data_IF_469493911293
#
_entry.id   IF_469493911293
#
_cell.length_a   1.000
_cell.length_b   1.000
_cell.length_c   1.000
_cell.angle_alpha   90.00
_cell.angle_beta   90.00
_cell.angle_gamma   90.00
#
_symmetry.space_group_name_H-M   'P 1'
#
loop_
_entity.id
_entity.type
_entity.pdbx_description
1 polymer ?
#
# COMPACT_ATOMS: atom_id res chain seq x y z
N UNK A 1 3.41 8.59 -7.68
CA UNK A 1 3.24 9.90 -7.91
C UNK A 1 4.52 10.40 -6.83
N UNK A 2 4.96 11.23 -6.01
CA UNK A 2 6.08 11.41 -5.31
C UNK A 2 5.66 11.84 -3.87
N UNK A 3 5.86 11.07 -2.95
CA UNK A 3 5.58 11.15 -1.72
C UNK A 3 6.24 12.46 -1.21
N UNK A 4 5.19 13.29 -1.02
CA UNK A 4 6.03 14.80 -0.28
C UNK A 4 5.88 15.00 1.31
N UNK A 5 6.79 15.26 1.66
CA UNK A 5 6.67 15.94 3.34
C UNK A 5 5.18 16.07 3.74
N UNK A 6 4.69 17.02 3.01
CA UNK A 6 3.18 18.00 3.19
C UNK A 6 2.37 16.15 3.48
N UNK A 7 2.66 14.94 2.58
CA UNK A 7 1.76 13.45 2.47
C UNK A 7 2.40 13.24 3.50
N UNK A 8 3.53 12.95 4.18
CA UNK A 8 4.03 12.49 5.35
C UNK A 8 3.47 12.91 6.88
N UNK A 9 3.46 14.15 7.06
CA UNK A 9 3.13 14.60 7.92
C UNK A 9 1.39 14.55 8.21
N UNK A 10 0.63 14.12 7.11
CA UNK A 10 -0.67 13.60 7.25
C UNK A 10 -1.22 12.82 7.32
N UNK A 11 -0.04 11.71 7.49
CA UNK A 11 -0.02 10.23 7.86
C UNK A 11 -1.34 10.21 9.32
N UNK A 12 -2.53 9.97 9.49
CA UNK A 12 -2.86 9.74 10.63
C UNK A 12 -2.27 8.84 11.42
N UNK A 13 -1.97 8.97 12.97
CA UNK A 13 -1.39 8.40 13.85
C UNK A 13 -1.84 7.22 14.47
N UNK A 14 -2.87 7.16 14.18
CA UNK A 14 -3.76 5.66 14.64
C UNK A 14 -3.50 4.82 13.68
N UNK A 15 -2.92 4.87 12.35
CA UNK A 15 -3.16 4.45 10.91
C UNK A 15 -1.89 3.14 10.93
N UNK A 16 -1.10 3.81 11.99
CA UNK A 16 0.47 2.79 12.00
C UNK A 16 0.63 2.30 12.89
N UNK A 17 1.11 0.82 12.90
CA UNK A 17 1.42 0.23 14.63
C UNK A 17 3.43 0.31 14.19
N UNK A 18 3.76 0.92 13.00
CA UNK A 18 5.06 1.20 12.88
C UNK A 18 5.75 2.26 12.57
N UNK A 19 6.53 2.53 13.06
CA UNK A 19 7.67 3.84 12.86
C UNK A 19 7.13 4.32 11.48
N UNK A 20 7.12 5.76 12.17
CA UNK A 20 6.18 6.70 10.45
C UNK A 20 7.44 6.72 9.89
N UNK A 21 8.68 6.99 9.94
CA UNK A 21 10.08 7.11 9.27
C UNK A 21 10.16 5.59 8.55
N UNK A 22 9.95 4.38 9.34
CA UNK A 22 10.09 3.06 8.59
C UNK A 22 9.24 3.17 7.20
N UNK A 23 7.69 3.25 7.52
CA UNK A 23 6.71 3.39 6.85
C UNK A 23 6.57 4.39 5.05
N UNK A 24 7.17 5.34 5.99
CA UNK A 24 7.90 6.35 4.42
C UNK A 24 8.94 5.47 3.79
N UNK A 25 10.09 5.27 4.30
CA UNK A 25 11.00 4.77 3.81
C UNK A 25 10.97 3.68 2.63
N UNK A 26 9.58 2.95 3.06
CA UNK A 26 9.03 1.60 2.41
C UNK A 26 8.01 2.66 1.58
N UNK A 27 7.33 2.90 1.72
CA UNK A 27 6.08 3.79 0.65
C UNK A 27 7.24 4.37 -0.12
N UNK A 28 8.07 5.08 -0.18
CA UNK A 28 8.61 5.41 -1.39
C UNK A 28 9.78 4.52 -2.20
N UNK A 29 10.00 3.73 -1.42
CA UNK A 29 10.64 2.91 -2.42
C UNK A 29 9.83 1.78 -2.96
N UNK A 30 8.55 1.77 -2.63
CA UNK A 30 7.76 0.81 -3.54
C UNK A 30 7.56 1.82 -4.79
N UNK A 31 6.83 3.46 -4.55
CA UNK A 31 6.89 3.92 -5.84
C UNK A 31 8.13 3.78 -6.63
N UNK A 32 9.24 4.31 -6.08
CA UNK A 32 10.13 3.80 -7.37
C UNK A 32 10.20 2.68 -7.41
N UNK A 33 9.94 1.49 -7.06
CA UNK A 33 10.20 0.04 -7.89
C UNK A 33 8.90 0.08 -8.82
N UNK A 34 7.85 0.68 -8.49
CA UNK A 34 6.64 0.23 -9.20
C UNK A 34 6.84 1.28 -10.59
N UNK A 35 7.33 2.38 -10.61
CA UNK A 35 7.89 3.07 -11.22
C UNK A 35 8.78 2.59 -12.32
N UNK A 36 9.99 2.11 -11.98
CA UNK A 36 10.97 1.21 -12.58
C UNK A 36 10.18 0.37 -13.31
N UNK A 37 9.66 -0.75 -12.99
CA UNK A 37 8.93 -1.92 -13.33
C UNK A 37 8.04 -1.39 -14.34
N UNK A 38 6.84 -0.07 -14.46
CA UNK A 38 6.23 -0.03 -15.51
C UNK A 38 7.19 0.43 -16.43
N UNK A 39 8.29 1.35 -16.36
CA UNK A 39 9.12 1.88 -16.99
C UNK A 39 9.73 0.26 -18.37
N UNK A 40 9.75 -0.48 -17.77
CA UNK A 40 9.96 -1.99 -17.93
C UNK A 40 9.16 -2.96 -18.88
N UNK A 41 8.04 -2.81 -18.44
CA UNK A 41 6.87 -3.58 -19.12
C UNK A 41 6.62 -4.89 -18.26
N UNK A 42 7.56 -4.82 -16.89
CA UNK A 42 7.16 -5.55 -16.04
C UNK A 42 5.63 -5.86 -15.33
N UNK A 43 5.64 -7.26 -15.30
CA UNK A 43 4.13 -7.62 -15.16
C UNK A 43 4.21 -7.98 -13.87
N UNK A 44 4.86 -8.29 -12.89
CA UNK A 44 4.53 -8.36 -11.58
C UNK A 44 4.05 -6.93 -10.92
N UNK A 45 3.13 -7.18 -9.96
CA UNK A 45 1.95 -5.98 -9.12
C UNK A 45 2.44 -5.81 -7.49
N UNK A 46 3.27 -6.63 -7.43
CA UNK A 46 4.04 -6.73 -5.98
C UNK A 46 4.59 -5.37 -5.43
N UNK A 47 5.29 -4.34 -6.02
CA UNK A 47 5.06 -2.95 -5.28
C UNK A 47 4.34 -2.14 -5.92
N UNK A 48 3.64 -2.52 -6.93
CA UNK A 48 2.10 -1.86 -7.18
C UNK A 48 1.39 -1.30 -6.00
N UNK A 49 0.76 -2.82 -5.53
CA UNK A 49 0.39 -3.58 -4.15
C UNK A 49 0.65 -2.66 -2.96
N UNK A 50 1.95 -3.17 -2.69
CA UNK A 50 2.64 -2.35 -1.53
C UNK A 50 2.39 -0.63 -1.94
N UNK A 51 2.74 -0.02 -2.63
CA UNK A 51 2.62 1.07 -2.75
C UNK A 51 1.03 1.86 -2.68
N UNK A 52 0.02 1.08 -3.27
CA UNK A 52 -0.99 1.66 -2.98
C UNK A 52 -1.82 1.23 -1.81
N UNK A 53 -1.42 0.24 -0.96
CA UNK A 53 -1.94 0.11 0.70
C UNK A 53 -1.21 0.96 1.47
N UNK A 54 0.10 1.68 1.27
CA UNK A 54 0.82 3.12 2.13
C UNK A 54 -0.15 4.30 1.43
N UNK A 55 -0.28 4.36 0.19
CA UNK A 55 -1.20 5.48 -0.09
C UNK A 55 -2.64 5.48 0.57
N UNK A 56 -2.69 4.67 0.92
CA UNK A 56 -4.47 4.19 1.22
C UNK A 56 -4.29 4.70 2.48
N UNK A 57 -3.48 3.76 3.86
CA UNK A 57 -3.28 4.04 5.23
C UNK A 57 -2.67 5.35 5.23
N UNK A 58 -2.04 6.22 4.63
CA UNK A 58 -1.45 7.58 4.57
C UNK A 58 -2.56 8.48 4.59
N UNK A 59 -3.84 8.11 4.19
CA UNK A 59 -4.87 9.10 3.62
C UNK A 59 -4.69 9.91 2.36
N UNK A 60 -3.96 9.52 1.48
CA UNK A 60 -3.05 10.14 0.90
C UNK A 60 -4.50 10.70 -0.22
N UNK A 61 -3.89 12.19 -0.70
CA UNK A 61 -4.77 12.58 -1.92
C UNK A 61 -4.07 13.24 -2.82
N UNK A 62 -4.54 12.27 -3.95
CA UNK A 62 -4.32 13.47 -5.01
C UNK A 62 -5.24 14.51 -6.17
N UNK A 63 -4.22 15.37 -6.31
CA UNK A 63 -4.89 16.54 -7.05
C UNK A 63 -4.06 16.35 -8.75
N UNK A 64 -5.16 15.47 -9.30
CA UNK A 64 -4.51 15.44 -10.79
C UNK A 64 -4.93 16.82 -11.85
N UNK A 65 -3.88 17.16 -12.59
CA UNK A 65 -3.55 18.55 -13.49
C UNK A 65 -4.96 18.62 -13.82
N UNK A 66 -5.80 17.71 -14.28
CA UNK A 66 -7.16 18.36 -14.50
C UNK A 66 -8.06 17.32 -14.01
N UNK A 67 -9.13 17.64 -13.36
CA UNK A 67 -10.47 16.68 -12.90
C UNK A 67 -10.52 17.14 -11.18
N UNK A 68 -11.58 16.42 -10.35
CA UNK A 68 -11.57 16.80 -9.44
C UNK A 68 -10.30 15.90 -8.08
N UNK A 69 -10.46 16.23 -7.10
CA UNK A 69 -9.40 16.17 -5.93
C UNK A 69 -9.84 14.59 -5.82
N UNK A 70 -8.82 13.37 -5.57
CA UNK A 70 -9.33 12.06 -5.27
C UNK A 70 -8.73 11.55 -4.35
N UNK A 71 -9.41 10.91 -3.50
CA UNK A 71 -8.75 10.39 -2.20
C UNK A 71 -8.23 8.90 -2.15
N UNK A 72 -6.90 8.10 -2.05
CA UNK A 72 -6.64 6.80 -1.86
C UNK A 72 -8.21 6.42 -1.57
N UNK A 73 -8.01 4.89 -2.47
CA UNK A 73 -8.81 4.05 -1.92
C UNK A 73 -8.61 2.61 -1.22
N UNK A 74 -9.09 1.88 -0.99
CA UNK A 74 -8.61 0.82 0.15
C UNK A 74 -8.44 -0.17 -1.32
N UNK A 75 -7.16 -1.03 -1.11
CA UNK A 75 -6.58 -1.68 -2.62
C UNK A 75 -7.18 -2.93 -2.52
N UNK A 76 -8.15 -3.81 -1.77
CA UNK A 76 -8.92 -4.09 -2.40
C UNK A 76 -10.37 -4.13 -2.20
N UNK A 77 -11.19 -3.87 -1.22
CA UNK A 77 -12.69 -3.63 -1.30
C UNK A 77 -13.13 -2.54 -1.97
N UNK A 78 -11.94 -1.43 -2.75
CA UNK A 78 -12.03 -0.44 -3.61
C UNK A 78 -12.96 0.63 -3.02
N UNK A 79 -12.87 0.46 -0.94
CA UNK A 79 -13.78 1.69 -0.59
C UNK A 79 -12.99 3.20 -1.02
N UNK A 80 -13.69 4.14 -1.30
CA UNK A 80 -13.01 5.40 -1.10
C UNK A 80 -13.33 6.27 0.36
N UNK A 81 -13.83 5.95 0.74
CA UNK A 81 -13.19 6.01 2.50
C UNK A 81 -12.17 6.13 2.94
N UNK A 82 -11.63 7.22 3.71
CA UNK A 82 -10.29 7.41 4.56
C UNK A 82 -9.79 6.22 5.46
N UNK A 83 -8.81 5.63 5.57
CA UNK A 83 -8.66 4.24 6.05
C UNK A 83 -8.50 4.80 7.42
N UNK A 84 -9.65 4.96 8.20
CA UNK A 84 -10.50 4.67 9.74
C UNK A 84 -9.98 2.84 10.31
N UNK A 85 -9.63 3.37 11.74
CA UNK A 85 -9.59 1.86 12.01
C UNK A 85 -10.24 0.19 11.20
N UNK A 86 -11.70 0.38 11.84
CA UNK A 86 -12.60 -0.42 11.34
C UNK A 86 -12.59 -0.23 9.83
N UNK A 87 -12.15 0.22 8.97
CA UNK A 87 -11.83 0.21 7.28
C UNK A 87 -10.52 -0.69 7.49
N UNK A 88 -9.39 -0.50 7.81
CA UNK A 88 -8.35 -1.04 7.80
C UNK A 88 -8.16 -2.41 8.24
N UNK A 89 -8.95 -2.60 9.61
CA UNK A 89 -9.59 -4.40 9.87
C UNK A 89 -10.22 -5.27 9.04
N UNK A 90 -11.22 -4.34 8.54
CA UNK A 90 -11.73 -4.95 7.43
C UNK A 90 -10.92 -5.57 5.87
N UNK A 91 -10.47 -4.11 5.54
CA UNK A 91 -9.42 -4.49 4.92
C UNK A 91 -8.35 -5.72 4.93
N UNK A 92 -7.67 -6.13 6.27
CA UNK A 92 -7.07 -7.09 6.46
C UNK A 92 -7.63 -8.20 6.10
N UNK A 93 -9.04 -8.67 6.75
CA UNK A 93 -9.79 -9.63 5.99
C UNK A 93 -9.59 -10.09 5.13
N UNK A 94 -10.50 -9.24 4.05
CA UNK A 94 -10.22 -9.07 3.05
C UNK A 94 -9.24 -9.36 2.01
N UNK A 95 -8.06 -8.95 2.45
CA UNK A 95 -6.52 -9.18 1.57
C UNK A 95 -6.14 -10.62 2.30
N UNK A 96 -6.65 -11.10 3.04
CA UNK A 96 -6.37 -12.33 3.83
C UNK A 96 -7.22 -13.32 2.94
N UNK A 97 -8.61 -13.31 3.30
CA UNK A 97 -9.45 -14.02 1.95
C UNK A 97 -9.56 -14.19 0.64
N UNK A 98 -9.05 -13.03 -0.19
CA UNK A 98 -8.08 -12.83 -1.14
C UNK A 98 -7.25 -13.91 -1.80
N UNK A 99 -6.13 -13.92 -0.84
CA UNK A 99 -4.93 -14.74 -0.87
C UNK A 99 -4.97 -15.76 -0.25
N UNK A 100 -6.23 -16.46 0.17
CA UNK A 100 -6.74 -17.93 0.18
C UNK A 100 -7.42 -18.05 -1.05
N UNK A 101 -7.87 -17.28 -1.70
CA UNK A 101 -8.72 -17.46 -2.78
C UNK A 101 -8.30 -18.46 -3.83
N UNK A 102 -8.38 -19.64 -4.04
CA UNK A 102 -8.40 -19.90 -5.63
C UNK A 102 -9.35 -20.99 -5.82
N UNK A 103 -9.62 -20.45 -7.56
CA UNK A 103 -9.46 -19.14 -7.95
C UNK A 103 -9.29 -18.30 -7.62
N UNK A 104 -8.68 -17.04 -7.84
CA UNK A 104 -8.40 -15.58 -7.33
C UNK A 104 -9.87 -14.99 -8.64
N UNK A 105 -10.27 -13.67 -8.61
CA UNK A 105 -11.37 -13.33 -9.16
C UNK A 105 -10.08 -12.92 -10.91
N UNK A 106 -10.85 -12.56 -12.09
CA UNK A 106 -9.95 -12.32 -13.22
C UNK A 106 -9.05 -11.43 -12.90
N UNK A 107 -10.02 -10.14 -12.10
CA UNK A 107 -9.38 -8.86 -12.22
C UNK A 107 -7.89 -8.83 -11.33
N UNK A 108 -8.04 -9.77 -10.42
CA UNK A 108 -6.64 -10.10 -9.25
C UNK A 108 -6.10 -10.90 -10.39
N UNK A 109 -6.28 -11.92 -10.78
CA UNK A 109 -5.21 -12.61 -11.59
C UNK A 109 -4.77 -11.95 -12.89
N UNK A 110 -4.79 -11.02 -13.33
CA UNK A 110 -4.22 -10.05 -14.25
C UNK A 110 -3.27 -9.02 -13.63
N UNK A 111 -3.35 -8.82 -12.16
CA UNK A 111 -2.62 -8.56 -11.66
C UNK A 111 -1.57 -9.17 -10.64
N UNK A 112 -0.65 -10.42 -11.07
CA UNK A 112 0.07 -11.08 -10.32
C UNK A 112 0.81 -10.20 -9.15
N UNK A 113 0.95 -10.62 -8.03
CA UNK A 113 2.02 -10.22 -6.97
C UNK A 113 1.01 -8.70 -5.92
N UNK A 114 0.09 -8.17 -6.70
CA UNK A 114 -0.59 -7.14 -6.09
C UNK A 114 -1.09 -7.59 -4.54
N UNK A 115 -1.98 -8.81 -5.02
CA UNK A 115 -2.89 -9.42 -3.67
C UNK A 115 -1.46 -9.69 -2.27
N UNK A 116 -0.62 -10.36 -2.88
CA UNK A 116 0.68 -10.51 -2.10
C UNK A 116 1.16 -9.42 -1.27
N UNK A 117 1.59 -8.09 -2.21
CA UNK A 117 2.29 -7.06 -1.76
C UNK A 117 1.20 -6.50 -0.96
N UNK A 118 -0.31 -6.24 -1.13
CA UNK A 118 -1.49 -5.16 0.17
C UNK A 118 -1.29 -6.45 1.59
N UNK A 119 -1.10 -8.18 1.34
CA UNK A 119 -1.29 -8.32 2.41
C UNK A 119 -0.17 -8.46 3.42
N UNK A 120 1.14 -7.93 2.84
CA UNK A 120 2.32 -8.13 3.34
C UNK A 120 2.55 -6.89 3.80
N UNK A 121 2.19 -5.53 3.24
CA UNK A 121 2.18 -4.67 3.82
C UNK A 121 1.34 -4.22 4.89
N UNK A 122 -0.17 -4.69 5.07
CA UNK A 122 -1.52 -4.76 6.11
C UNK A 122 -0.62 -5.42 6.99
N UNK A 123 -0.27 -7.37 7.43
CA UNK A 123 0.77 -6.84 7.96
C UNK A 123 1.80 -6.47 8.93
N UNK A 124 2.16 -6.03 8.39
CA UNK A 124 3.73 -5.51 8.58
C UNK A 124 3.38 -3.85 9.32
N UNK A 125 2.36 -2.99 8.66
CA UNK A 125 2.38 -1.61 9.38
C UNK A 125 1.34 -1.91 9.94
N UNK A 126 -0.17 -2.24 9.95
CA UNK A 126 -1.30 -2.34 10.57
C UNK A 126 -1.42 -3.55 11.98
N UNK A 127 -0.95 -4.79 11.39
CA UNK A 127 -0.83 -5.52 12.44
C UNK A 127 0.30 -5.89 13.42
N UNK A 128 1.24 -5.08 12.53
CA UNK A 128 2.66 -5.06 13.94
C UNK A 128 3.16 -6.80 13.31
N UNK A 129 2.96 -7.32 12.13
CA UNK A 129 3.61 -8.34 11.96
C UNK A 129 4.66 -8.67 10.92
N UNK A 130 4.81 -9.61 10.85
CA UNK A 130 6.31 -10.08 9.87
C UNK A 130 7.01 -9.25 9.50
N UNK A 131 7.73 -8.91 8.35
CA UNK A 131 9.17 -7.96 8.08
C UNK A 131 8.39 -6.81 6.91
N UNK A 132 8.87 -5.97 6.85
CA UNK A 132 8.53 -5.22 5.69
C UNK A 132 8.37 -5.61 4.63
N UNK A 133 7.58 -5.35 3.25
CA UNK A 133 7.69 -6.17 2.92
C UNK A 133 8.43 -5.82 1.19
N UNK A 134 9.41 -4.84 1.32
CA UNK A 134 10.48 -4.13 0.24
C UNK A 134 11.56 -3.59 1.27
N UNK A 135 12.57 -4.22 0.96
CA UNK A 135 14.50 -4.04 1.33
C UNK A 135 14.13 -2.05 1.10
N UNK A 136 14.11 -1.51 2.04
CA UNK A 136 14.16 0.15 2.00
C UNK A 136 15.37 0.51 2.23
N UNK A 137 16.55 1.52 1.11
CA UNK A 137 17.67 1.77 1.88
C UNK A 137 17.55 2.78 2.79
N UNK A 138 18.84 1.75 3.86
CA UNK A 138 18.24 2.16 5.36
C UNK A 138 17.42 1.72 6.33
N UNK A 139 17.70 0.17 6.96
CA UNK A 139 17.35 -0.18 8.02
C UNK A 139 18.24 -1.57 8.12
N UNK A 140 18.85 -1.74 7.65
CA UNK A 140 19.88 -3.20 7.93
C UNK A 140 20.86 -2.59 9.28
N UNK A 141 20.55 -2.37 9.98
CA UNK A 141 21.51 -2.26 11.39
C UNK A 141 21.00 -2.08 12.92
N UNK A 142 20.81 -2.87 13.46
CA UNK A 142 20.04 -3.32 14.45
C UNK A 142 20.44 -5.35 14.90
#
# INVERSE_FOLDING_TARGET
MRVTEADIARIPAGNLRVSRAEFVALWIAAEQLCDEQGGRGVTDWYAAGVAATCEWLAAAVFRPATGPQQDAVSPVTGRSARAYEELIEAECVAAERMLARHPQPPTMRRRPGWVPGITATLRWAWLASGRAPLATAGLDAG
#
